data_IF_037467598434
#
_entry.id   IF_037467598434
#
_cell.length_a   1.000
_cell.length_b   1.000
_cell.length_c   1.000
_cell.angle_alpha   90.00
_cell.angle_beta   90.00
_cell.angle_gamma   90.00
#
_symmetry.space_group_name_H-M   'P 1'
#
loop_
_entity.id
_entity.type
_entity.pdbx_description
1 polymer ?
#
# COMPACT_ATOMS: atom_id res chain seq x y z
N UNK A 1 -28.86 -19.95 15.74
CA UNK A 1 -27.26 -19.87 15.46
C UNK A 1 -26.63 -18.19 16.43
N UNK A 2 -26.19 -18.30 17.18
CA UNK A 2 -25.09 -17.50 17.65
C UNK A 2 -24.11 -16.74 17.21
N UNK A 3 -24.12 -15.95 17.76
CA UNK A 3 -23.56 -14.59 17.45
C UNK A 3 -23.22 -14.00 15.72
N UNK A 4 -21.96 -14.43 14.78
CA UNK A 4 -21.94 -13.90 13.67
C UNK A 4 -22.66 -14.31 12.70
N UNK A 5 -22.58 -15.92 13.10
CA UNK A 5 -23.34 -17.05 12.04
C UNK A 5 -24.80 -16.52 12.10
N UNK A 6 -26.04 -16.10 12.50
CA UNK A 6 -26.97 -15.33 12.14
C UNK A 6 -26.97 -14.63 11.20
N UNK A 7 -25.89 -13.94 10.50
CA UNK A 7 -25.96 -12.87 9.74
C UNK A 7 -25.52 -13.98 8.25
N UNK A 8 -24.98 -14.75 8.38
CA UNK A 8 -24.74 -15.41 7.27
C UNK A 8 -25.94 -16.52 6.65
N UNK A 9 -26.61 -15.67 5.88
CA UNK A 9 -28.52 -16.24 4.78
C UNK A 9 -27.59 -16.41 3.95
N UNK A 10 -28.39 -17.71 3.37
CA UNK A 10 -28.01 -18.57 1.95
C UNK A 10 -26.59 -19.24 1.45
N UNK A 11 -26.06 -19.29 0.41
CA UNK A 11 -25.46 -19.95 0.17
C UNK A 11 -23.91 -20.11 0.32
N UNK A 12 -22.89 -20.76 1.36
CA UNK A 12 -21.58 -20.25 1.17
C UNK A 12 -20.74 -20.15 0.13
N UNK A 13 -20.00 -19.27 0.11
CA UNK A 13 -18.88 -18.99 -1.22
C UNK A 13 -17.93 -19.70 -0.64
N UNK A 14 -18.25 -21.40 -1.03
CA UNK A 14 -17.56 -22.79 -0.58
C UNK A 14 -16.30 -22.45 -1.46
N UNK A 15 -15.90 -22.42 -2.65
CA UNK A 15 -14.34 -21.91 -3.46
C UNK A 15 -13.69 -20.66 -2.63
N UNK A 16 -13.92 -19.77 -2.13
CA UNK A 16 -13.73 -18.78 -1.65
C UNK A 16 -13.28 -18.94 0.27
N UNK A 17 -13.70 -20.33 0.31
CA UNK A 17 -13.49 -20.67 1.74
C UNK A 17 -12.27 -21.10 1.50
N UNK A 18 -12.14 -22.28 0.19
CA UNK A 18 -11.12 -23.29 0.00
C UNK A 18 -9.77 -22.60 -0.01
N UNK A 19 -10.28 -21.54 -0.64
CA UNK A 19 -8.50 -20.98 -1.62
C UNK A 19 -8.17 -19.63 0.10
N UNK A 20 -9.13 -19.12 0.69
CA UNK A 20 -8.27 -18.61 2.42
C UNK A 20 -7.95 -19.15 3.17
N UNK A 21 -7.97 -20.65 3.33
CA UNK A 21 -7.45 -21.73 4.18
C UNK A 21 -6.61 -21.55 3.51
N UNK A 22 -5.88 -22.34 2.23
CA UNK A 22 -4.72 -22.10 1.65
C UNK A 22 -3.80 -20.53 1.91
N UNK A 23 -4.33 -19.57 1.74
CA UNK A 23 -3.97 -18.13 1.96
C UNK A 23 -3.48 -18.74 3.52
N UNK A 24 -4.20 -18.66 4.01
CA UNK A 24 -4.36 -18.50 5.72
C UNK A 24 -2.76 -19.50 6.24
N UNK A 25 -2.97 -20.20 5.55
CA UNK A 25 -1.83 -21.02 6.48
C UNK A 25 -0.47 -20.88 5.59
N UNK A 26 -0.46 -20.17 4.59
CA UNK A 26 0.92 -19.72 3.99
C UNK A 26 1.40 -18.17 4.67
N UNK A 27 0.21 -17.43 5.41
CA UNK A 27 0.16 -16.40 6.49
C UNK A 27 1.25 -16.91 7.85
N UNK A 28 0.36 -18.29 8.53
CA UNK A 28 0.89 -18.84 9.47
C UNK A 28 1.87 -19.30 9.31
N UNK A 29 2.56 -19.92 8.42
CA UNK A 29 4.19 -20.21 8.35
C UNK A 29 5.20 -19.12 7.91
N UNK A 30 4.50 -18.23 7.64
CA UNK A 30 5.56 -17.01 7.42
C UNK A 30 5.53 -16.10 8.77
N UNK A 31 4.45 -16.70 9.47
CA UNK A 31 4.28 -16.24 10.48
C UNK A 31 3.98 -14.35 10.66
N UNK A 32 2.69 -14.05 11.75
CA UNK A 32 1.90 -12.75 11.44
C UNK A 32 2.95 -10.99 11.71
N UNK A 33 3.84 -11.55 13.06
CA UNK A 33 4.48 -10.93 14.00
C UNK A 33 5.74 -10.56 12.69
N UNK A 34 6.24 -11.68 11.86
CA UNK A 34 7.59 -11.48 10.97
C UNK A 34 7.19 -10.34 9.78
N UNK A 35 5.67 -10.87 9.27
CA UNK A 35 5.30 -10.29 8.27
C UNK A 35 5.37 -8.61 8.99
N UNK A 36 4.29 -8.65 9.95
CA UNK A 36 3.87 -7.17 10.53
C UNK A 36 5.75 -6.67 10.55
N UNK A 37 6.78 -6.83 11.69
CA UNK A 37 7.97 -6.55 11.14
C UNK A 37 8.75 -6.23 10.33
N UNK A 38 8.78 -7.29 9.05
CA UNK A 38 9.25 -6.57 7.94
C UNK A 38 8.44 -5.35 6.93
N UNK A 39 7.09 -5.49 6.65
CA UNK A 39 6.65 -4.68 5.97
C UNK A 39 6.77 -3.27 6.67
N UNK A 40 6.32 -3.17 8.23
CA UNK A 40 6.86 -2.08 8.64
C UNK A 40 8.65 -1.46 8.49
N UNK A 41 9.43 -2.21 8.53
CA UNK A 41 10.46 -1.49 8.02
C UNK A 41 10.78 -1.37 6.56
N UNK A 42 10.09 -2.18 5.99
CA UNK A 42 10.39 -1.28 4.49
C UNK A 42 9.27 0.05 4.23
N UNK A 43 8.43 -0.09 4.94
CA UNK A 43 7.65 1.23 4.97
C UNK A 43 8.20 2.52 5.58
N UNK A 44 8.76 2.47 6.71
CA UNK A 44 9.85 2.94 7.34
C UNK A 44 11.27 3.20 6.26
N UNK A 45 11.96 2.41 5.50
CA UNK A 45 12.54 2.65 4.15
C UNK A 45 11.84 3.76 3.35
N UNK A 46 10.49 3.74 2.66
CA UNK A 46 10.11 4.31 1.56
C UNK A 46 9.74 5.44 2.24
N UNK A 47 9.14 5.45 3.66
CA UNK A 47 9.27 7.24 4.06
C UNK A 47 10.54 7.71 4.15
N UNK A 48 11.29 7.03 4.31
CA UNK A 48 12.78 7.78 4.33
C UNK A 48 13.55 8.23 3.44
N UNK A 49 13.27 7.85 1.88
CA UNK A 49 13.56 8.42 0.75
C UNK A 49 12.78 9.30 0.19
N UNK A 50 11.49 9.26 0.72
CA UNK A 50 10.11 9.92 0.59
C UNK A 50 10.97 11.95 0.90
N UNK A 51 10.92 11.13 2.08
CA UNK A 51 11.91 12.47 3.05
C UNK A 51 13.14 13.18 2.41
N UNK A 52 14.10 12.58 1.98
CA UNK A 52 15.11 12.92 1.44
C UNK A 52 14.87 13.78 0.65
N UNK A 53 13.71 12.97 -0.53
CA UNK A 53 13.35 13.83 -1.81
C UNK A 53 12.74 15.03 -1.32
N UNK A 54 11.91 15.22 -0.37
CA UNK A 54 11.48 16.55 0.29
C UNK A 54 10.01 16.32 0.31
N UNK A 55 9.29 15.16 -0.15
CA UNK A 55 7.80 14.74 -0.62
C UNK A 55 7.12 15.01 1.37
N UNK A 56 6.15 15.47 0.88
CA UNK A 56 5.11 15.50 2.52
C UNK A 56 4.23 14.11 2.33
N UNK A 57 4.71 13.62 3.80
CA UNK A 57 4.34 12.35 4.14
C UNK A 57 3.22 12.69 4.98
N UNK A 58 1.67 11.95 5.10
CA UNK A 58 0.71 11.84 5.66
C UNK A 58 1.06 10.45 6.63
N UNK A 59 1.27 9.25 6.30
CA UNK A 59 1.43 8.40 7.22
C UNK A 59 2.36 8.84 8.58
N UNK A 60 2.09 8.50 9.61
CA UNK A 60 2.74 8.71 10.99
C UNK A 60 4.35 8.30 10.75
N UNK A 61 5.07 8.89 11.43
CA UNK A 61 6.69 8.27 11.82
C UNK A 61 6.68 7.31 12.95
N UNK A 62 5.65 7.39 13.76
CA UNK A 62 6.27 6.36 14.82
C UNK A 62 5.02 4.91 14.11
N UNK A 63 6.56 3.68 13.81
CA UNK A 63 5.92 2.44 13.26
C UNK A 63 4.72 2.04 14.82
N UNK A 64 4.54 2.33 15.44
CA UNK A 64 3.72 1.37 16.54
C UNK A 64 1.80 2.40 15.98
N UNK A 65 1.72 3.24 15.28
CA UNK A 65 1.00 4.06 14.96
C UNK A 65 0.40 3.94 13.22
N UNK A 66 1.37 3.28 12.34
CA UNK A 66 1.13 2.92 11.22
C UNK A 66 1.49 1.60 11.00
N UNK A 67 0.48 0.66 9.78
CA UNK A 67 0.91 -0.59 8.89
C UNK A 67 2.41 -0.47 8.31
N UNK A 68 1.68 -1.28 7.19
CA UNK A 68 2.52 -1.41 5.65
C UNK A 68 2.25 -0.58 4.55
N UNK A 69 1.59 1.13 5.07
CA UNK A 69 0.55 1.52 4.22
C UNK A 69 1.56 3.25 4.34
N UNK A 70 2.13 3.28 3.31
CA UNK A 70 2.87 5.10 2.93
C UNK A 70 1.72 6.06 2.20
N UNK A 71 1.25 6.99 2.77
CA UNK A 71 0.55 7.35 2.24
C UNK A 71 1.47 9.56 1.96
N UNK A 72 1.70 9.55 0.90
CA UNK A 72 2.17 11.39 0.56
C UNK A 72 1.40 11.79 -0.47
N UNK A 73 2.36 13.01 -0.42
CA UNK A 73 1.70 14.09 -1.40
C UNK A 73 2.86 14.25 -2.67
N UNK A 74 2.40 13.63 -3.84
CA UNK A 74 2.88 13.50 -4.93
C UNK A 74 2.73 14.67 -6.03
N UNK A 75 1.60 15.65 -5.66
CA UNK A 75 0.92 16.84 -6.48
C UNK A 75 -0.14 17.40 -6.26
N UNK A 76 -0.19 18.82 -6.52
CA UNK A 76 -1.34 19.45 -5.84
C UNK A 76 -2.55 19.16 -5.97
N UNK A 77 -2.87 18.85 -7.63
CA UNK A 77 -3.86 18.77 -8.25
C UNK A 77 -4.48 17.04 -8.34
N UNK A 78 -6.25 16.42 -8.13
CA UNK A 78 -6.48 15.59 -8.53
C UNK A 78 -5.91 14.51 -9.94
N UNK A 79 -5.82 15.55 -10.97
CA UNK A 79 -5.61 15.00 -12.44
C UNK A 79 -3.94 14.96 -12.66
N UNK A 80 -3.27 15.77 -12.02
CA UNK A 80 -1.95 15.26 -11.81
C UNK A 80 -1.68 14.04 -10.94
N UNK A 81 -2.09 13.96 -10.01
CA UNK A 81 -2.04 12.79 -9.22
C UNK A 81 -2.57 11.64 -10.07
N UNK A 82 -3.80 11.61 -11.31
CA UNK A 82 -3.95 10.34 -11.56
C UNK A 82 -3.12 10.24 -12.91
N UNK A 83 -2.82 11.26 -13.08
CA UNK A 83 -1.65 10.85 -14.39
C UNK A 83 -0.52 10.33 -14.07
N UNK A 84 0.05 10.59 -13.19
CA UNK A 84 1.10 9.78 -12.00
C UNK A 84 0.96 8.68 -11.67
N UNK A 85 -0.43 8.10 -10.96
CA UNK A 85 -1.01 7.00 -10.73
C UNK A 85 -1.17 6.18 -12.30
N UNK A 86 -1.71 6.78 -12.82
CA UNK A 86 -1.61 6.26 -14.43
C UNK A 86 0.12 5.60 -14.98
N UNK A 87 0.77 6.79 -15.10
CA UNK A 87 2.06 6.54 -15.34
C UNK A 87 2.42 5.08 -14.40
N UNK A 88 2.93 5.27 -13.64
CA UNK A 88 3.11 4.39 -12.73
C UNK A 88 2.69 2.78 -12.58
N UNK A 89 1.24 2.51 -13.33
CA UNK A 89 0.21 1.25 -13.27
C UNK A 89 0.87 1.29 -14.88
N UNK A 90 1.29 2.01 -16.05
CA UNK A 90 1.13 1.42 -17.08
C UNK A 90 3.25 1.06 -17.37
N UNK A 91 3.74 1.24 -16.30
CA UNK A 91 4.87 0.54 -15.98
C UNK A 91 4.68 -0.66 -14.69
N UNK A 92 3.99 -1.51 -14.60
CA UNK A 92 3.84 -2.24 -13.80
C UNK A 92 4.17 -2.25 -12.03
N UNK A 93 3.97 -0.80 -11.85
CA UNK A 93 3.77 -0.03 -9.96
C UNK A 93 2.34 0.45 -10.34
N UNK A 94 1.43 -0.73 -9.37
CA UNK A 94 0.69 -0.36 -9.38
C UNK A 94 0.42 0.14 -7.70
N UNK A 95 -0.36 1.64 -8.03
CA UNK A 95 -0.73 2.31 -6.94
C UNK A 95 -2.36 3.35 -6.42
N UNK A 96 -2.43 3.32 -6.21
CA UNK A 96 -3.73 4.40 -6.09
C UNK A 96 -4.04 5.92 -5.46
N UNK A 97 -4.83 6.80 -5.94
CA UNK A 97 -4.51 7.83 -4.91
C UNK A 97 -5.55 7.40 -3.93
N UNK A 98 -5.24 8.41 -2.78
CA UNK A 98 -6.18 8.67 -1.87
C UNK A 98 -6.70 10.16 -1.87
N UNK A 99 -7.57 10.16 -1.27
CA UNK A 99 -8.15 11.61 -0.67
C UNK A 99 -8.27 12.02 0.78
N UNK A 100 -7.81 12.58 1.51
CA UNK A 100 -8.36 12.73 3.16
C UNK A 100 -9.45 13.79 2.62
N UNK A 101 -9.65 13.60 4.05
CA UNK A 101 -11.34 14.74 4.51
C UNK A 101 -11.69 15.78 3.86
N UNK A 102 -10.68 16.78 3.70
CA UNK A 102 -10.73 18.02 2.63
C UNK A 102 -10.88 17.72 1.13
N UNK A 103 -10.25 16.76 0.39
CA UNK A 103 -10.59 16.06 -0.60
C UNK A 103 -8.68 16.40 -1.53
N UNK A 104 -8.07 16.55 -0.81
CA UNK A 104 -6.84 16.77 -1.39
C UNK A 104 -6.11 15.28 -1.70
N UNK A 105 -5.53 15.04 -2.69
CA UNK A 105 -4.92 14.05 -3.52
C UNK A 105 -3.73 13.90 -2.86
N UNK A 106 -3.45 12.26 -2.88
CA UNK A 106 -2.52 11.54 -1.94
C UNK A 106 -1.89 10.81 -2.92
N UNK A 107 -1.14 10.22 -3.40
CA UNK A 107 -0.57 8.51 -3.63
C UNK A 107 -0.13 7.95 -2.06
N UNK A 108 -0.72 6.58 -2.18
CA UNK A 108 -0.82 5.35 -1.70
C UNK A 108 -0.21 4.19 -1.67
N UNK A 109 0.87 4.41 -1.22
CA UNK A 109 1.55 2.70 -1.83
C UNK A 109 1.39 1.73 -0.38
N UNK A 110 0.80 0.36 -0.79
CA UNK A 110 0.31 -0.50 0.37
C UNK A 110 1.17 -1.87 -0.17
N UNK A 111 2.45 -1.72 0.92
CA UNK A 111 3.41 -2.62 0.62
C UNK A 111 2.92 -4.11 1.72
N UNK A 112 3.62 -5.28 1.03
CA UNK A 112 2.92 -6.20 1.61
C UNK A 112 4.35 -7.46 1.66
N UNK A 113 4.33 -8.31 2.55
CA UNK A 113 5.36 -9.47 2.60
C UNK A 113 6.31 -9.92 1.65
N UNK A 114 5.78 -9.62 0.10
CA UNK A 114 6.28 -10.18 -1.24
C UNK A 114 7.14 -9.01 -1.78
N UNK A 115 7.12 -7.55 -1.32
CA UNK A 115 7.55 -6.49 -1.89
C UNK A 115 8.68 -6.42 -1.25
N UNK A 116 9.86 -5.74 -1.86
CA UNK A 116 11.24 -5.87 -1.37
C UNK A 116 12.22 -4.47 -2.13
N UNK A 117 13.43 -4.54 -1.41
CA UNK A 117 14.07 -2.81 -2.37
C UNK A 117 14.78 -2.75 -3.07
N UNK A 118 14.77 -3.74 -4.25
CA UNK A 118 14.37 -3.62 -5.70
C UNK A 118 13.02 -2.61 -5.96
N UNK A 119 12.06 -3.04 -5.62
CA UNK A 119 10.60 -2.60 -5.98
C UNK A 119 10.97 -0.70 -5.66
N UNK A 120 11.17 -1.17 -4.30
CA UNK A 120 11.72 0.48 -3.99
C UNK A 120 12.45 1.24 -5.10
N UNK A 121 13.55 0.77 -5.57
CA UNK A 121 14.23 1.56 -6.26
C UNK A 121 13.90 1.74 -7.34
N UNK A 122 12.91 0.93 -8.29
CA UNK A 122 12.00 0.74 -9.25
C UNK A 122 11.40 1.96 -8.74
N UNK A 123 10.33 2.02 -8.10
CA UNK A 123 9.48 3.09 -7.48
C UNK A 123 9.82 4.68 -7.94
N UNK A 124 10.96 4.65 -6.86
CA UNK A 124 11.26 5.79 -7.20
C UNK A 124 12.47 6.60 -8.58
N UNK A 125 12.80 5.62 -9.32
CA UNK A 125 13.15 5.72 -10.71
C UNK A 125 12.16 5.91 -11.57
N UNK A 126 10.52 5.33 -11.20
CA UNK A 126 9.55 5.79 -12.27
C UNK A 126 8.96 7.18 -11.48
N UNK A 127 8.91 7.32 -10.74
CA UNK A 127 8.19 8.58 -9.78
C UNK A 127 8.81 9.34 -10.31
N UNK A 128 10.21 9.64 -10.06
CA UNK A 128 10.83 10.79 -10.93
C UNK A 128 10.79 11.03 -12.07
N UNK A 129 10.67 9.92 -12.95
CA UNK A 129 10.14 10.28 -14.23
C UNK A 129 9.06 10.74 -14.59
N UNK A 130 7.93 10.47 -13.76
CA UNK A 130 6.94 11.09 -13.48
C UNK A 130 6.07 12.47 -13.45
N UNK A 131 7.08 12.98 -12.41
CA UNK A 131 6.96 14.14 -11.92
C UNK A 131 7.71 15.16 -12.01
N UNK A 132 8.59 14.76 -13.08
CA UNK A 132 9.70 15.83 -13.89
C UNK A 132 8.66 16.23 -15.45
N UNK A 133 8.99 17.54 -15.51
CA UNK A 133 7.98 17.79 -16.91
C UNK A 133 8.45 17.38 -18.14
N UNK A 134 8.08 16.96 -18.67
CA UNK A 134 8.62 16.51 -20.07
C UNK A 134 9.02 17.33 -20.77
#
# INVERSE_FOLDING_TARGET
RNGALRFMTGTFNVPGIFTVVSSLSLINELGVHHIDTYTTQLAGYFMDELDTRGYEILTPRDPSLHGSIVTFKVAETTEETDRIVKYLGDHDIPTVRHLDAAGSPFLRLSLHCYNNQQDSARFFEYLSSAVQPS
#
